data_IF_577237719630
#
_entry.id   IF_577237719630
#
_cell.length_a   1.000
_cell.length_b   1.000
_cell.length_c   1.000
_cell.angle_alpha   90.00
_cell.angle_beta   90.00
_cell.angle_gamma   90.00
#
_symmetry.space_group_name_H-M   'P 1'
#
loop_
_entity.id
_entity.type
_entity.pdbx_description
1 polymer ?
#
# COMPACT_ATOMS: atom_id res chain seq x y z
N UNK A 1 -20.30 10.57 15.70
CA UNK A 1 -18.92 10.70 14.71
C UNK A 1 -19.03 12.40 13.44
N UNK A 2 -20.45 11.85 12.69
CA UNK A 2 -20.38 12.88 11.42
C UNK A 2 -21.08 14.03 12.22
N UNK A 3 -21.81 14.39 13.00
CA UNK A 3 -21.68 15.95 13.77
C UNK A 3 -20.46 16.26 13.99
N UNK A 4 -19.50 15.76 14.85
CA UNK A 4 -17.66 16.17 15.02
C UNK A 4 -17.28 16.14 13.71
N UNK A 5 -17.29 15.47 12.63
CA UNK A 5 -16.60 15.67 11.21
C UNK A 5 -17.22 17.09 10.52
N UNK A 6 -18.50 17.20 10.73
CA UNK A 6 -19.32 18.78 10.23
C UNK A 6 -18.94 19.78 10.86
N UNK A 7 -19.00 19.72 12.22
CA UNK A 7 -17.74 21.00 12.80
C UNK A 7 -16.80 21.13 13.27
N UNK A 8 -16.05 20.13 12.78
CA UNK A 8 -14.28 20.26 12.14
C UNK A 8 -14.50 20.67 11.33
N UNK A 9 -14.88 20.28 10.21
CA UNK A 9 -15.40 20.55 8.68
C UNK A 9 -15.45 22.44 8.41
N UNK A 10 -16.38 22.58 9.60
CA UNK A 10 -16.79 24.25 9.80
C UNK A 10 -15.62 25.21 10.74
N UNK A 11 -14.84 24.17 11.54
CA UNK A 11 -13.97 25.02 12.41
C UNK A 11 -12.62 25.02 11.82
N UNK A 12 -12.17 23.96 11.05
CA UNK A 12 -11.49 23.82 9.90
C UNK A 12 -11.12 24.65 8.44
N UNK A 13 -12.11 25.37 8.66
CA UNK A 13 -12.20 27.02 7.77
C UNK A 13 -11.47 27.81 8.73
N UNK A 14 -11.24 28.10 9.77
CA UNK A 14 -10.70 28.94 10.41
C UNK A 14 -9.01 28.56 11.11
N UNK A 15 -8.71 27.48 10.71
CA UNK A 15 -7.40 27.20 10.66
C UNK A 15 -6.26 28.01 9.64
N UNK A 16 -5.50 29.06 10.71
CA UNK A 16 -4.48 29.70 10.00
C UNK A 16 -3.75 29.15 8.88
N UNK A 17 -3.61 28.06 8.54
CA UNK A 17 -2.69 27.49 7.70
C UNK A 17 -3.36 27.26 6.40
N UNK A 18 -4.49 26.24 6.79
CA UNK A 18 -5.15 26.11 5.59
C UNK A 18 -6.05 27.38 4.84
N UNK A 19 -5.98 28.15 5.74
CA UNK A 19 -6.57 30.05 4.92
C UNK A 19 -5.29 30.40 4.14
N UNK A 20 -4.64 30.26 4.52
CA UNK A 20 -3.46 30.51 3.71
C UNK A 20 -2.92 29.77 2.62
N UNK A 21 -2.36 28.18 2.82
CA UNK A 21 -3.13 27.61 2.13
C UNK A 21 -3.89 27.53 0.38
N UNK A 22 -5.53 27.40 1.11
CA UNK A 22 -6.33 27.61 0.45
C UNK A 22 -6.32 29.03 -0.73
N UNK A 23 -5.79 29.83 0.43
CA UNK A 23 -5.34 31.58 -0.73
C UNK A 23 -4.50 31.55 -1.70
N UNK A 24 -3.50 30.88 -1.34
CA UNK A 24 -2.24 31.00 -2.42
C UNK A 24 -1.81 29.85 -2.86
N UNK A 25 -2.33 28.77 -3.27
CA UNK A 25 -2.28 27.79 -3.72
C UNK A 25 -3.70 27.04 -4.25
N UNK A 26 -3.63 26.38 -5.44
CA UNK A 26 -4.66 25.34 -6.27
C UNK A 26 -4.28 24.00 -5.39
N UNK A 27 -5.94 23.75 -5.17
CA UNK A 27 -6.04 22.04 -4.62
C UNK A 27 -5.50 21.49 -5.53
N UNK A 28 -4.99 20.02 -5.76
CA UNK A 28 -4.77 19.03 -6.43
C UNK A 28 -6.29 18.91 -7.20
N UNK A 29 -6.40 18.66 -8.28
CA UNK A 29 -7.52 18.05 -8.96
C UNK A 29 -7.67 16.33 -8.69
N UNK A 30 -9.04 16.50 -8.36
CA UNK A 30 -9.63 14.70 -7.51
C UNK A 30 -9.17 14.07 -8.76
N UNK A 31 -9.50 14.27 -10.08
CA UNK A 31 -9.48 13.83 -11.21
C UNK A 31 -7.68 12.43 -11.22
N UNK A 32 -6.63 13.31 -10.61
CA UNK A 32 -5.53 12.72 -11.07
C UNK A 32 -5.54 12.01 -9.69
N UNK A 33 -6.17 11.82 -8.95
CA UNK A 33 -6.52 10.36 -8.11
C UNK A 33 -6.87 9.68 -8.48
N UNK A 34 -8.11 9.47 -8.89
CA UNK A 34 -8.90 8.66 -10.08
C UNK A 34 -8.60 8.40 -11.19
N UNK A 35 -7.39 8.97 -11.87
CA UNK A 35 -6.86 8.86 -12.92
C UNK A 35 -5.96 7.42 -12.52
N UNK A 36 -4.98 7.79 -11.66
CA UNK A 36 -4.30 7.06 -11.29
C UNK A 36 -4.35 5.45 -10.48
N UNK A 37 -5.53 6.06 -9.90
CA UNK A 37 -6.21 4.69 -9.19
C UNK A 37 -6.58 3.67 -10.37
N UNK A 38 -7.38 4.23 -11.24
CA UNK A 38 -7.82 3.42 -12.33
C UNK A 38 -6.69 2.85 -13.52
N UNK A 39 -5.93 3.50 -13.53
CA UNK A 39 -4.51 3.33 -14.06
C UNK A 39 -4.16 1.92 -13.32
N UNK A 40 -3.84 2.36 -12.23
CA UNK A 40 -2.74 1.01 -10.82
C UNK A 40 -4.17 -0.15 -11.29
N UNK A 41 -5.23 0.32 -11.17
CA UNK A 41 -5.90 -1.44 -10.92
C UNK A 41 -6.03 -1.66 -11.98
N UNK A 42 -6.32 -1.25 -14.24
CA UNK A 42 -5.80 -2.10 -14.78
C UNK A 42 -4.49 -2.71 -14.85
N UNK A 43 -3.89 -2.15 -14.38
CA UNK A 43 -2.42 -2.95 -14.11
C UNK A 43 -2.14 -3.64 -13.28
N UNK A 44 -2.82 -3.85 -12.12
CA UNK A 44 -2.83 -4.99 -11.32
C UNK A 44 -4.45 -6.38 -11.92
N UNK A 45 -4.89 -5.65 -12.80
CA UNK A 45 -6.02 -7.11 -13.73
C UNK A 45 -4.82 -7.69 -14.59
N UNK A 46 -4.15 -6.87 -15.13
CA UNK A 46 -3.15 -7.29 -16.53
C UNK A 46 -2.28 -8.17 -15.95
N UNK A 47 -1.56 -7.45 -14.69
CA UNK A 47 -0.58 -8.84 -13.94
C UNK A 47 -0.69 -9.71 -13.76
N UNK A 48 -1.94 -9.99 -12.85
CA UNK A 48 -3.26 -11.05 -12.30
C UNK A 48 -3.02 -11.77 -13.36
N UNK A 49 -3.99 -11.46 -14.32
CA UNK A 49 -4.31 -12.32 -15.00
C UNK A 49 -3.59 -12.74 -17.14
N UNK A 50 -2.28 -11.64 -17.23
CA UNK A 50 -1.81 -11.49 -17.77
C UNK A 50 -0.36 -12.77 -18.02
N UNK A 51 0.61 -12.81 -17.11
CA UNK A 51 1.43 -14.09 -16.92
C UNK A 51 0.82 -15.27 -16.35
N UNK A 52 0.02 -15.83 -17.37
CA UNK A 52 -0.41 -17.65 -17.20
C UNK A 52 -0.62 -17.99 -16.27
N UNK A 53 -1.39 -16.51 -14.89
CA UNK A 53 -2.29 -17.06 -14.31
C UNK A 53 -0.89 -17.41 -13.05
N UNK A 54 0.24 -17.20 -12.98
CA UNK A 54 0.88 -17.26 -11.93
C UNK A 54 0.54 -16.82 -10.26
N UNK A 55 0.27 -15.56 -10.39
CA UNK A 55 -0.59 -15.28 -8.81
C UNK A 55 -1.42 -16.32 -8.66
N UNK A 56 -2.26 -16.73 -9.57
CA UNK A 56 -3.29 -17.59 -8.50
C UNK A 56 -4.67 -17.00 -8.48
N UNK A 57 -4.46 -15.25 -8.55
CA UNK A 57 -5.65 -14.84 -7.87
C UNK A 57 -6.26 -14.10 -8.90
N UNK A 58 -7.96 -14.70 -9.27
CA UNK A 58 -8.63 -13.92 -10.13
C UNK A 58 -9.13 -12.77 -10.28
N UNK A 59 -9.37 -12.10 -10.91
CA UNK A 59 -9.92 -10.74 -11.07
C UNK A 59 -11.13 -10.29 -10.45
N UNK A 60 -11.67 -11.03 -9.92
CA UNK A 60 -12.79 -10.45 -8.53
C UNK A 60 -11.81 -10.26 -7.15
N UNK A 61 -10.85 -11.18 -7.08
CA UNK A 61 -10.33 -11.14 -5.88
C UNK A 61 -9.35 -9.54 -6.15
N UNK A 62 -8.92 -8.99 -6.77
CA UNK A 62 -8.64 -8.02 -6.81
C UNK A 62 -8.90 -6.77 -6.89
N UNK A 63 -10.54 -6.77 -7.46
CA UNK A 63 -11.45 -5.84 -6.99
C UNK A 63 -12.08 -5.98 -5.58
N UNK A 64 -11.91 -6.76 -5.22
CA UNK A 64 -12.61 -7.29 -3.01
C UNK A 64 -11.62 -6.58 -2.74
N UNK A 65 -10.38 -7.42 -2.81
CA UNK A 65 -8.75 -6.65 -2.12
C UNK A 65 -8.59 -4.97 -1.98
N UNK A 66 -8.95 -4.20 -3.40
CA UNK A 66 -9.37 -2.70 -3.24
C UNK A 66 -10.61 -2.06 -2.50
N UNK A 67 -11.85 -2.85 -2.85
CA UNK A 67 -12.86 -2.47 -1.99
C UNK A 67 -12.26 -2.69 -0.23
N UNK A 68 -11.90 -3.68 -0.05
CA UNK A 68 -11.66 -3.37 1.02
C UNK A 68 -10.74 -2.63 1.66
N UNK A 69 -9.95 -2.66 1.11
CA UNK A 69 -8.91 -1.63 1.57
C UNK A 69 -9.18 -0.16 1.76
N UNK A 70 -10.23 0.41 0.16
CA UNK A 70 -10.86 1.34 0.17
C UNK A 70 -11.98 1.95 1.41
N UNK A 71 -12.14 0.69 2.33
CA UNK A 71 -13.62 0.90 3.36
C UNK A 71 -12.79 0.59 4.91
N UNK A 72 -11.38 0.14 4.87
CA UNK A 72 -10.61 0.16 5.79
C UNK A 72 -9.34 1.05 5.61
N UNK A 73 -9.59 1.81 5.03
CA UNK A 73 -8.24 3.22 4.91
C UNK A 73 -8.30 4.41 5.99
N UNK A 74 -9.69 4.65 6.05
CA UNK A 74 -10.55 5.61 6.52
C UNK A 74 -10.62 5.16 8.52
N UNK A 75 -11.30 3.97 8.88
CA UNK A 75 -11.13 4.01 10.01
C UNK A 75 -9.93 3.77 10.50
N UNK A 76 -9.13 2.88 9.96
CA UNK A 76 -7.28 2.53 10.18
C UNK A 76 -6.59 3.52 10.25
N UNK A 77 -7.07 4.74 9.34
CA UNK A 77 -5.99 6.00 9.38
C UNK A 77 -6.92 6.87 10.47
N UNK A 78 -7.86 6.97 10.79
CA UNK A 78 -8.43 7.53 12.19
C UNK A 78 -7.65 7.37 13.48
N UNK A 79 -7.73 6.06 13.66
CA UNK A 79 -7.26 5.09 14.68
C UNK A 79 -5.85 5.42 14.50
N UNK A 80 -4.69 5.58 13.80
CA UNK A 80 -3.62 5.61 13.58
C UNK A 80 -3.27 6.70 13.78
N UNK A 81 -3.97 7.58 13.10
CA UNK A 81 -3.89 9.21 13.75
C UNK A 81 -4.31 10.18 14.96
N UNK A 82 -5.22 9.11 16.03
CA UNK A 82 -4.91 9.23 17.33
C UNK A 82 -3.82 8.19 17.86
N UNK A 83 -3.82 7.12 17.73
CA UNK A 83 -2.90 5.98 18.64
C UNK A 83 -1.45 5.98 18.21
N UNK A 84 -1.43 6.67 17.01
CA UNK A 84 0.03 6.28 16.41
C UNK A 84 0.25 5.38 16.23
N UNK A 85 -0.22 4.22 16.14
CA UNK A 85 -0.39 2.61 16.04
C UNK A 85 -1.11 2.29 15.09
N UNK A 86 0.03 1.71 14.01
CA UNK A 86 -0.33 0.77 12.51
C UNK A 86 -1.45 -0.32 13.13
N UNK A 87 -2.64 -0.59 12.57
CA UNK A 87 -3.62 -1.49 12.83
C UNK A 87 -2.76 -2.65 12.05
N UNK A 88 -2.42 -3.92 12.39
CA UNK A 88 -2.23 -5.24 11.91
C UNK A 88 -3.23 -5.71 11.05
N UNK A 89 -3.85 -5.16 9.92
CA UNK A 89 -4.84 -5.47 9.36
C UNK A 89 -4.38 -7.06 8.64
N UNK A 90 -3.39 -7.10 8.17
CA UNK A 90 -3.25 -8.02 7.26
C UNK A 90 -3.40 -9.53 7.68
N UNK A 91 -3.74 -9.99 8.90
CA UNK A 91 -4.33 -11.07 9.27
C UNK A 91 -6.09 -11.51 8.56
N UNK A 92 -6.25 -10.10 9.19
CA UNK A 92 -8.14 -10.29 8.71
C UNK A 92 -8.15 -10.35 7.15
N UNK A 93 -7.29 -9.56 6.35
CA UNK A 93 -7.33 -9.44 4.76
C UNK A 93 -6.79 -11.47 4.38
N UNK A 94 -5.85 -11.69 5.11
CA UNK A 94 -5.34 -13.12 4.54
C UNK A 94 -6.45 -14.14 5.31
N UNK A 95 -7.30 -14.12 6.49
CA UNK A 95 -8.31 -15.06 6.82
C UNK A 95 -9.45 -15.02 5.93
N UNK A 96 -9.64 -13.46 5.09
CA UNK A 96 -10.93 -13.54 4.51
C UNK A 96 -10.77 -14.26 2.99
N UNK A 97 -9.67 -13.74 2.27
CA UNK A 97 -9.21 -14.63 1.01
C UNK A 97 -8.71 -16.43 2.15
N UNK A 98 -8.40 -16.37 2.42
CA UNK A 98 -8.14 -18.29 3.01
C UNK A 98 -9.37 -18.68 2.85
N UNK A 99 -10.42 -18.28 3.23
CA UNK A 99 -11.53 -18.81 3.69
C UNK A 99 -12.26 -18.88 2.14
N UNK A 100 -12.44 -17.95 1.75
CA UNK A 100 -13.26 -17.84 0.38
C UNK A 100 -12.38 -18.69 -1.02
N UNK A 101 -10.99 -18.63 -1.03
CA UNK A 101 -10.45 -19.50 -1.83
C UNK A 101 -8.90 -19.94 -1.36
N UNK A 102 -9.53 -21.20 -0.70
CA UNK A 102 -8.33 -21.99 0.22
C UNK A 102 -7.55 -22.35 -1.06
N UNK A 103 -5.90 -22.76 -0.22
CA UNK A 103 -5.22 -23.90 -0.69
C UNK A 103 -4.65 -22.95 -1.77
N UNK A 104 -4.21 -21.91 -1.45
CA UNK A 104 -3.42 -21.33 -2.34
C UNK A 104 -3.05 -20.16 -2.25
N UNK A 105 -1.20 -19.94 -1.71
CA UNK A 105 -0.86 -19.20 -1.13
C UNK A 105 -0.31 -17.95 -1.78
N UNK A 106 -0.50 -18.29 -3.33
CA UNK A 106 0.56 -16.83 -3.87
C UNK A 106 -1.29 -16.00 -3.95
N UNK A 107 -2.34 -17.00 -4.37
CA UNK A 107 -3.50 -15.73 -4.05
C UNK A 107 -3.52 -14.92 -2.86
N UNK A 108 -3.20 -15.59 -1.78
CA UNK A 108 -3.24 -15.04 -0.46
C UNK A 108 -1.99 -14.02 -0.42
N UNK A 109 -0.91 -13.93 -0.30
CA UNK A 109 -0.28 -12.86 -0.62
C UNK A 109 -0.29 -12.07 -1.64
N UNK A 110 -0.78 -11.95 -2.88
CA UNK A 110 -1.46 -11.39 -3.80
C UNK A 110 -2.64 -10.14 -2.96
N UNK A 111 -3.22 -10.48 -2.35
CA UNK A 111 -4.20 -10.36 -1.76
C UNK A 111 -4.14 -9.16 -0.99
N UNK A 112 -3.16 -9.76 0.00
CA UNK A 112 -2.80 -8.83 1.56
C UNK A 112 -2.22 -7.88 0.85
N UNK A 113 -0.66 -8.30 -0.18
CA UNK A 113 -0.42 -7.11 -0.98
C UNK A 113 -1.27 -5.94 -1.51
N UNK A 114 -2.37 -6.11 -2.27
CA UNK A 114 -3.65 -4.90 -2.65
C UNK A 114 -4.49 -4.75 -1.78
N UNK A 115 -4.51 -5.55 -0.94
CA UNK A 115 -5.14 -4.94 0.06
C UNK A 115 -4.48 -4.09 1.51
N UNK A 116 -3.86 -4.37 1.99
CA UNK A 116 -3.12 -4.12 3.36
C UNK A 116 -1.93 -3.24 2.78
N UNK A 117 -0.92 -3.82 2.04
CA UNK A 117 0.21 -2.56 1.72
C UNK A 117 0.24 -1.64 1.07
N UNK A 118 -0.77 -1.14 -0.03
CA UNK A 118 -1.44 -0.30 -0.49
C UNK A 118 -2.05 0.46 0.51
N UNK A 119 -2.87 0.31 1.70
CA UNK A 119 -3.36 1.14 2.76
C UNK A 119 -2.54 1.45 3.32
N UNK A 120 -1.10 0.94 3.88
CA UNK A 120 0.04 1.17 4.41
C UNK A 120 0.43 2.70 3.61
N UNK A 121 0.54 2.23 2.52
CA UNK A 121 1.77 3.44 1.66
C UNK A 121 0.36 4.64 1.11
N UNK A 122 -0.90 4.41 1.25
CA UNK A 122 -2.12 5.54 1.23
C UNK A 122 -2.10 6.63 2.77
N UNK A 123 -1.72 5.79 3.88
CA UNK A 123 -1.62 6.31 5.14
C UNK A 123 -0.09 7.30 5.05
N UNK A 124 0.94 6.46 4.43
CA UNK A 124 1.98 7.08 4.39
C UNK A 124 2.08 8.79 3.23
N UNK A 125 1.59 8.50 2.68
CA UNK A 125 1.07 8.97 1.19
C UNK A 125 0.33 10.52 2.12
N UNK A 126 -0.51 10.28 3.06
CA UNK A 126 -1.38 11.02 3.51
C UNK A 126 -0.49 12.16 4.79
N UNK A 127 0.43 11.09 5.25
CA UNK A 127 1.19 11.59 6.39
C UNK A 127 1.85 13.09 6.21
N UNK A 128 2.99 12.28 4.89
CA UNK A 128 3.39 13.24 3.91
C UNK A 128 2.86 14.42 3.81
N UNK A 129 1.12 14.95 3.41
CA UNK A 129 0.62 15.80 2.43
C UNK A 129 0.38 16.26 3.32
N UNK A 130 0.21 16.11 4.76
CA UNK A 130 -0.05 16.93 6.51
C UNK A 130 1.59 17.25 6.66
N UNK A 131 2.70 16.87 6.46
CA UNK A 131 3.91 17.34 6.23
C UNK A 131 3.49 18.75 5.56
N UNK A 132 3.86 18.51 4.62
CA UNK A 132 3.73 19.15 3.42
C UNK A 132 2.97 20.28 3.56
N UNK A 133 1.66 20.17 4.37
CA UNK A 133 0.75 21.27 4.48
C UNK A 133 1.46 22.56 5.93
N UNK A 134 1.67 21.37 6.67
CA UNK A 134 2.77 22.39 7.94
C UNK A 134 4.15 23.07 7.03
N UNK A 135 4.67 22.59 6.32
CA UNK A 135 6.08 23.22 5.63
C UNK A 135 5.34 24.71 4.67
N UNK A 136 4.29 24.42 4.35
CA UNK A 136 3.70 25.71 3.56
C UNK A 136 3.99 25.25 2.22
N UNK A 137 4.49 23.77 1.44
CA UNK A 137 4.95 23.59 0.11
C UNK A 137 3.59 23.67 -0.40
N UNK A 138 3.73 23.64 -1.97
CA UNK A 138 2.55 23.80 -3.09
C UNK A 138 2.31 22.23 -3.30
N UNK A 139 0.59 21.99 -2.90
CA UNK A 139 0.27 20.45 -2.93
C UNK A 139 0.44 19.65 -4.32
N UNK A 140 0.38 20.32 -5.50
CA UNK A 140 0.50 20.20 -6.79
C UNK A 140 2.27 19.81 -7.05
N UNK A 141 3.20 20.08 -6.10
CA UNK A 141 4.55 19.66 -6.50
C UNK A 141 4.30 18.82 -6.09
N UNK A 142 3.90 18.13 -4.32
CA UNK A 142 4.27 17.48 -3.28
C UNK A 142 3.40 16.26 -4.09
N UNK A 143 2.66 16.05 -4.77
CA UNK A 143 1.81 15.20 -5.72
C UNK A 143 2.66 14.50 -6.68
N UNK A 144 3.44 15.23 -7.19
CA UNK A 144 4.43 14.89 -8.51
C UNK A 144 5.61 14.22 -7.34
N UNK A 145 6.30 14.87 -7.00
CA UNK A 145 6.99 14.48 -6.42
C UNK A 145 6.91 13.23 -5.30
N UNK A 146 5.83 12.86 -4.95
CA UNK A 146 6.08 11.53 -4.34
C UNK A 146 5.57 10.54 -5.74
N UNK A 147 4.95 10.87 -6.60
CA UNK A 147 4.51 10.08 -7.57
C UNK A 147 6.18 9.55 -8.67
N UNK A 148 6.88 10.64 -8.76
CA UNK A 148 8.26 10.18 -9.29
C UNK A 148 8.99 9.70 -8.12
N UNK A 149 8.81 9.37 -7.04
CA UNK A 149 9.79 8.95 -5.53
C UNK A 149 9.11 7.48 -5.70
N UNK A 150 7.87 7.15 -5.99
CA UNK A 150 7.79 6.10 -5.87
C UNK A 150 7.68 5.12 -7.10
N UNK A 151 7.63 5.89 -7.95
CA UNK A 151 7.84 5.52 -9.22
C UNK A 151 9.78 5.34 -9.65
N UNK A 152 10.53 5.56 -9.04
CA UNK A 152 12.30 5.17 -8.64
C UNK A 152 12.35 4.47 -7.66
N UNK A 153 11.83 4.64 -6.61
CA UNK A 153 11.80 3.72 -5.06
C UNK A 153 11.23 2.13 -5.80
N UNK A 154 10.46 2.07 -6.28
CA UNK A 154 9.69 0.68 -7.33
C UNK A 154 10.73 0.38 -7.94
N UNK A 155 11.63 0.84 -9.18
CA UNK A 155 12.26 0.58 -9.93
C UNK A 155 13.55 -0.16 -9.22
N UNK A 156 14.28 0.49 -8.33
CA UNK A 156 15.03 0.22 -8.00
C UNK A 156 15.11 -0.73 -7.17
N UNK A 157 13.92 -1.02 -6.50
CA UNK A 157 13.37 -2.64 -5.42
C UNK A 157 13.77 -3.75 -6.11
N UNK A 158 12.95 -3.01 -7.55
CA UNK A 158 12.70 -4.44 -8.34
C UNK A 158 13.90 -4.66 -9.11
N UNK A 159 14.98 -4.25 -9.23
CA UNK A 159 16.40 -3.94 -10.05
C UNK A 159 16.93 -5.03 -9.31
N UNK A 160 17.11 -4.42 -7.97
CA UNK A 160 18.36 -4.73 -6.75
C UNK A 160 17.38 -6.32 -6.40
N UNK A 161 16.07 -6.76 -6.27
CA UNK A 161 15.50 -8.04 -6.32
C UNK A 161 16.28 -8.93 -7.50
N UNK A 162 15.81 -8.84 -8.75
CA UNK A 162 16.41 -9.29 -9.58
C UNK A 162 17.82 -9.34 -9.54
N UNK A 163 18.47 -8.48 -9.23
CA UNK A 163 19.86 -8.84 -9.40
C UNK A 163 20.33 -9.64 -8.57
N UNK A 164 19.66 -9.84 -7.00
CA UNK A 164 20.21 -10.43 -6.15
C UNK A 164 19.46 -12.36 -6.34
N UNK A 165 18.52 -12.42 -7.08
CA UNK A 165 17.97 -13.86 -7.03
C UNK A 165 18.55 -14.43 -8.12
N UNK A 166 19.17 -13.59 -8.98
CA UNK A 166 19.84 -14.19 -10.37
C UNK A 166 21.47 -14.15 -10.38
N UNK A 167 21.90 -13.83 -9.22
CA UNK A 167 23.52 -13.52 -9.17
C UNK A 167 23.69 -14.63 -7.83
N UNK A 168 23.08 -14.60 -6.98
CA UNK A 168 22.62 -15.35 -5.86
C UNK A 168 22.20 -16.60 -5.74
N UNK A 169 22.95 -17.98 -6.09
CA UNK A 169 22.16 -19.52 -6.01
C UNK A 169 21.98 -19.60 -4.57
N UNK A 170 20.61 -19.96 -4.67
CA UNK A 170 19.64 -20.79 -3.24
C UNK A 170 19.34 -19.63 -2.49
N UNK A 171 19.53 -18.34 -2.54
CA UNK A 171 19.24 -17.50 -1.73
C UNK A 171 17.80 -17.67 -0.91
N UNK A 172 18.25 -17.69 -0.02
CA UNK A 172 16.93 -17.84 1.18
C UNK A 172 16.87 -18.92 1.63
N UNK A 173 17.62 -20.05 1.51
CA UNK A 173 18.10 -21.33 1.66
C UNK A 173 19.17 -22.08 2.77
N UNK A 174 19.03 -21.46 3.74
CA UNK A 174 20.38 -21.63 4.65
C UNK A 174 21.14 -22.58 5.02
N UNK A 175 20.23 -24.20 4.16
CA UNK A 175 21.06 -25.42 3.98
C UNK A 175 22.07 -25.61 2.85
N UNK A 176 22.16 -24.15 2.05
CA UNK A 176 22.51 -24.46 0.71
C UNK A 176 23.64 -23.60 0.25
N UNK A 177 23.65 -22.19 1.36
CA UNK A 177 24.30 -21.24 1.61
C UNK A 177 25.76 -21.32 2.18
N UNK A 178 27.13 -20.92 2.32
CA UNK A 178 28.04 -20.63 2.42
C UNK A 178 28.03 -20.52 3.98
N UNK A 179 28.71 -20.94 5.30
CA UNK A 179 28.57 -20.76 6.44
C UNK A 179 28.74 -19.43 6.70
N UNK A 180 27.72 -18.50 7.16
CA UNK A 180 27.75 -17.32 7.79
C UNK A 180 27.76 -16.21 6.38
N UNK A 181 26.52 -16.85 5.62
CA UNK A 181 25.90 -16.03 4.54
C UNK A 181 24.85 -15.03 5.46
N UNK A 182 24.77 -13.37 5.30
CA UNK A 182 23.47 -13.18 5.48
C UNK A 182 22.65 -12.72 5.01
N UNK A 183 22.45 -13.43 3.89
CA UNK A 183 21.54 -14.43 3.06
C UNK A 183 19.75 -15.19 3.37
N UNK A 184 19.63 -14.81 4.69
CA UNK A 184 18.63 -15.67 5.48
C UNK A 184 17.08 -15.24 5.39
N UNK A 185 17.25 -14.66 4.61
CA UNK A 185 15.76 -13.78 4.21
C UNK A 185 14.54 -14.04 5.47
N UNK A 186 14.77 -13.91 6.69
CA UNK A 186 13.63 -13.96 7.94
C UNK A 186 12.40 -13.46 7.42
N UNK A 187 12.72 -12.06 6.84
CA UNK A 187 11.21 -11.54 6.36
C UNK A 187 10.22 -11.97 5.33
N UNK A 188 10.68 -12.50 4.80
CA UNK A 188 9.84 -12.93 3.58
C UNK A 188 9.46 -14.64 3.45
N UNK A 189 10.57 -15.17 4.68
CA UNK A 189 9.87 -16.42 4.88
C UNK A 189 8.86 -16.47 5.82
N UNK A 190 9.00 -15.38 6.75
CA UNK A 190 7.33 -15.44 7.31
C UNK A 190 6.56 -14.53 6.83
N UNK A 191 6.84 -13.21 6.02
CA UNK A 191 5.92 -13.48 4.85
C UNK A 191 5.17 -14.57 4.16
N UNK A 192 5.59 -15.43 3.37
CA UNK A 192 5.17 -16.66 3.05
C UNK A 192 4.54 -18.00 4.07
N UNK A 193 5.34 -18.09 5.49
CA UNK A 193 4.71 -19.29 6.20
C UNK A 193 3.41 -18.32 6.67
N UNK A 194 3.52 -17.27 6.75
CA UNK A 194 2.10 -16.41 7.61
C UNK A 194 0.63 -17.07 6.20
N UNK A 195 1.33 -16.72 4.99
CA UNK A 195 0.06 -16.62 3.59
C UNK A 195 -0.35 -18.34 3.87
N UNK A 196 0.40 -19.13 4.27
CA UNK A 196 0.13 -20.35 4.13
C UNK A 196 -0.34 -20.71 5.31
N UNK A 197 -0.49 -20.29 6.28
CA UNK A 197 -0.88 -20.80 7.32
C UNK A 197 -2.60 -19.95 7.60
N UNK A 198 -2.76 -19.03 6.92
CA UNK A 198 -3.96 -18.58 6.86
C UNK A 198 -4.51 -18.69 5.48
N UNK A 199 -4.28 -19.23 4.39
CA UNK A 199 -4.69 -20.40 3.27
C UNK A 199 -4.33 -20.02 1.96
#
# INVERSE_FOLDING_TARGET
MWRKTKATLKEQAGDVHTRIMKKNYEQVPEWWFISILVLITILALICCEGFGKQLQLPWWGVLLSLTIALVFTLPVGVIQATTNQQAGLNVITELIIGYIYPGKPLANVAFKTYGYISMSQALGFLQDFKLGHYMKIPPKSMFIVQLVGTLVASSVYFSTAWWLLTTIPNICDPSKLPEGSPWTCPGDDVFYNASIIWG
#
